data_IF_958088373084
#
_entry.id   IF_958088373084
#
_cell.length_a   1.000
_cell.length_b   1.000
_cell.length_c   1.000
_cell.angle_alpha   90.00
_cell.angle_beta   90.00
_cell.angle_gamma   90.00
#
_symmetry.space_group_name_H-M   'P 1'
#
loop_
_entity.id
_entity.type
_entity.pdbx_description
1 polymer ?
#
# COMPACT_ATOMS: atom_id res chain seq x y z
N UNK A 1 -15.92 32.44 -27.22
CA UNK A 1 -16.34 30.98 -27.06
C UNK A 1 -15.90 29.97 -26.18
N UNK A 2 -16.98 30.12 -25.41
CA UNK A 2 -17.26 28.68 -24.22
C UNK A 2 -16.58 27.45 -24.78
N UNK A 3 -15.19 27.20 -24.56
CA UNK A 3 -14.78 25.80 -24.62
C UNK A 3 -16.19 24.88 -23.59
N UNK A 4 -16.82 23.84 -24.66
CA UNK A 4 -17.62 22.88 -23.73
C UNK A 4 -16.76 21.52 -23.61
N UNK A 5 -16.44 21.73 -22.32
CA UNK A 5 -16.20 21.04 -21.48
C UNK A 5 -16.37 19.81 -22.03
N UNK A 6 -16.28 18.57 -22.84
CA UNK A 6 -16.25 17.11 -22.72
C UNK A 6 -16.45 16.72 -21.29
N UNK A 7 -18.11 16.41 -21.06
CA UNK A 7 -18.27 15.62 -19.83
C UNK A 7 -17.46 14.50 -19.85
N UNK A 8 -17.12 14.21 -18.83
CA UNK A 8 -15.96 13.34 -18.29
C UNK A 8 -16.70 11.77 -18.47
N UNK A 9 -16.58 10.72 -19.27
CA UNK A 9 -17.24 9.39 -19.35
C UNK A 9 -17.14 9.32 -17.66
N UNK A 10 -18.29 8.71 -17.77
CA UNK A 10 -18.81 7.96 -16.00
C UNK A 10 -18.29 6.80 -16.02
N UNK A 11 -17.63 6.83 -14.96
CA UNK A 11 -16.18 5.73 -14.55
C UNK A 11 -17.66 4.53 -14.33
N UNK A 12 -17.26 3.26 -15.24
CA UNK A 12 -17.93 2.08 -15.53
C UNK A 12 -17.50 1.89 -13.50
N UNK A 13 -18.72 1.53 -13.08
CA UNK A 13 -18.75 0.84 -11.67
C UNK A 13 -18.39 -0.74 -12.18
N UNK A 14 -17.08 -0.66 -11.42
CA UNK A 14 -16.35 -1.96 -11.06
C UNK A 14 -16.66 -2.82 -10.62
N UNK A 15 -17.47 -4.04 -10.26
CA UNK A 15 -18.15 -5.22 -9.93
C UNK A 15 -16.72 -6.30 -8.53
N UNK A 16 -17.11 -6.50 -7.30
CA UNK A 16 -15.75 -6.99 -6.45
C UNK A 16 -15.49 -8.20 -7.71
N UNK A 17 -16.13 -8.89 -7.96
CA UNK A 17 -15.63 -10.14 -8.93
C UNK A 17 -14.58 -9.53 -10.00
N UNK A 18 -14.51 -8.22 -10.83
CA UNK A 18 -14.04 -7.56 -11.70
C UNK A 18 -12.69 -7.29 -10.87
N UNK A 19 -12.46 -7.04 -10.12
CA UNK A 19 -11.49 -6.40 -9.03
C UNK A 19 -10.39 -7.46 -8.55
N UNK A 20 -10.98 -8.76 -7.94
CA UNK A 20 -10.59 -9.93 -7.64
C UNK A 20 -10.06 -10.67 -8.74
N UNK A 21 -10.89 -10.75 -9.46
CA UNK A 21 -10.19 -11.44 -10.86
C UNK A 21 -8.75 -10.36 -11.73
N UNK A 22 -8.81 -9.05 -11.54
CA UNK A 22 -7.73 -8.61 -12.06
C UNK A 22 -6.91 -8.27 -11.27
N UNK A 23 -6.74 -8.25 -9.93
CA UNK A 23 -5.86 -8.55 -8.54
C UNK A 23 -5.12 -9.74 -9.07
N UNK A 24 -5.66 -10.81 -8.94
CA UNK A 24 -4.91 -12.05 -8.94
C UNK A 24 -4.33 -12.36 -10.54
N UNK A 25 -4.78 -11.21 -11.12
CA UNK A 25 -4.12 -11.30 -12.66
C UNK A 25 -2.62 -10.00 -12.26
N UNK A 26 -2.08 -9.75 -11.69
CA UNK A 26 -1.44 -9.07 -11.48
C UNK A 26 -1.45 -7.26 -11.75
N UNK A 27 -2.93 -7.25 -11.93
CA UNK A 27 -3.18 -6.29 -12.76
C UNK A 27 -2.67 -4.76 -11.67
N UNK A 28 -1.73 -4.00 -11.81
CA UNK A 28 -1.28 -3.19 -10.49
C UNK A 28 -2.58 -1.76 -10.73
N UNK A 29 -3.01 -1.62 -11.72
CA UNK A 29 -3.69 -0.58 -11.88
C UNK A 29 -5.25 -0.91 -11.02
N UNK A 30 -5.81 -2.39 -10.81
CA UNK A 30 -6.96 -3.26 -10.37
C UNK A 30 -6.48 -3.19 -9.15
N UNK A 31 -5.52 -3.54 -8.35
CA UNK A 31 -4.85 -3.55 -7.32
C UNK A 31 -5.02 -2.03 -6.87
N UNK A 32 -4.18 -0.84 -7.83
CA UNK A 32 -4.22 0.87 -7.00
C UNK A 32 -5.57 0.96 -6.75
N UNK A 33 -6.44 0.72 -7.11
CA UNK A 33 -8.15 1.40 -6.92
C UNK A 33 -8.49 -0.06 -6.25
N UNK A 34 -8.20 -0.69 -6.26
CA UNK A 34 -9.00 -1.66 -4.60
C UNK A 34 -8.02 -1.28 -3.07
N UNK A 35 -7.19 -0.35 -3.68
CA UNK A 35 -6.61 -0.02 -2.32
C UNK A 35 -7.18 1.43 -1.86
N UNK A 36 -7.13 2.03 -3.03
CA UNK A 36 -7.78 3.31 -2.90
C UNK A 36 -9.43 3.13 -2.58
N UNK A 37 -10.43 2.21 -2.92
CA UNK A 37 -11.53 1.88 -2.39
C UNK A 37 -11.45 1.90 -0.96
N UNK A 38 -10.49 0.73 -0.14
CA UNK A 38 -10.34 -0.09 1.17
C UNK A 38 -9.61 1.68 1.97
N UNK A 39 -9.21 2.42 1.46
CA UNK A 39 -8.93 3.55 2.03
C UNK A 39 -9.96 5.23 2.17
N UNK A 40 -11.36 4.56 0.99
CA UNK A 40 -12.07 5.42 1.12
C UNK A 40 -13.24 5.12 2.65
N UNK A 41 -14.00 6.62 2.85
CA UNK A 41 -14.62 6.61 4.07
C UNK A 41 -15.87 6.91 3.50
N UNK A 42 -15.95 6.72 2.10
CA UNK A 42 -17.57 7.28 1.41
C UNK A 42 -17.99 5.50 2.24
N UNK A 43 -19.44 5.27 2.57
CA UNK A 43 -20.52 4.19 3.02
C UNK A 43 -20.30 3.31 1.63
N UNK A 44 -20.99 3.56 0.72
CA UNK A 44 -20.89 3.15 -0.53
C UNK A 44 -19.65 2.24 -1.29
N UNK A 45 -18.45 2.62 -0.99
CA UNK A 45 -17.10 2.19 -1.18
C UNK A 45 -16.94 1.46 0.47
N UNK A 46 -17.32 1.43 1.33
CA UNK A 46 -17.16 0.51 2.32
C UNK A 46 -17.61 -0.60 2.20
N UNK A 47 -18.86 -0.89 1.44
CA UNK A 47 -19.78 -2.19 1.41
C UNK A 47 -18.71 -3.04 0.44
N UNK A 48 -18.44 -2.05 -0.59
CA UNK A 48 -17.52 -3.04 -1.99
C UNK A 48 -16.23 -3.60 -1.50
N UNK A 49 -15.78 -2.81 -0.72
CA UNK A 49 -14.24 -2.75 -0.73
C UNK A 49 -14.16 -4.22 0.61
N UNK A 50 -15.04 -4.20 1.45
CA UNK A 50 -15.46 -5.26 2.39
C UNK A 50 -15.47 -6.91 1.48
N UNK A 51 -16.45 -6.23 0.89
CA UNK A 51 -16.70 -7.52 -0.07
C UNK A 51 -15.16 -8.16 -1.16
N UNK A 52 -14.71 -6.89 -1.91
CA UNK A 52 -13.45 -7.29 -2.44
C UNK A 52 -12.39 -8.02 -1.29
N UNK A 53 -12.38 -7.55 -0.15
CA UNK A 53 -11.26 -8.28 1.11
C UNK A 53 -11.86 -9.70 1.22
N UNK A 54 -12.79 -9.92 1.34
CA UNK A 54 -13.81 -11.20 1.71
C UNK A 54 -13.06 -12.06 0.65
N UNK A 55 -13.12 -11.68 -0.22
CA UNK A 55 -12.97 -12.55 -1.97
C UNK A 55 -12.01 -13.19 -2.30
N UNK A 56 -10.74 -11.75 -1.82
CA UNK A 56 -9.46 -12.21 -1.59
C UNK A 56 -8.54 -12.87 -0.56
N UNK A 57 -9.33 -13.29 0.75
CA UNK A 57 -8.99 -13.66 1.80
C UNK A 57 -8.38 -15.30 1.50
N UNK A 58 -8.77 -16.36 0.36
CA UNK A 58 -8.80 -17.48 0.52
C UNK A 58 -7.21 -17.70 -0.74
N UNK A 59 -7.17 -16.43 -0.95
CA UNK A 59 -5.54 -16.13 -1.90
C UNK A 59 -4.29 -15.64 -0.69
N UNK A 60 -4.51 -15.39 0.45
CA UNK A 60 -3.73 -14.41 1.54
C UNK A 60 -2.43 -15.43 2.32
N UNK A 61 -1.38 -15.36 2.89
CA UNK A 61 -0.96 -15.98 3.81
C UNK A 61 0.01 -16.46 3.79
N UNK A 62 0.78 -16.44 2.47
CA UNK A 62 1.86 -16.71 2.37
C UNK A 62 3.61 -15.38 2.02
N UNK A 63 2.79 -14.34 2.24
CA UNK A 63 3.96 -13.46 1.81
C UNK A 63 4.73 -13.13 3.13
N UNK A 64 6.10 -12.65 3.34
CA UNK A 64 7.31 -12.43 4.64
C UNK A 64 6.56 -10.87 4.91
N UNK A 65 6.01 -10.44 5.89
CA UNK A 65 6.08 -9.11 6.24
C UNK A 65 6.74 -8.55 7.04
N UNK A 66 7.79 -7.65 6.67
CA UNK A 66 8.43 -6.66 7.17
C UNK A 66 8.32 -5.52 8.24
N UNK A 67 7.78 -4.98 9.23
CA UNK A 67 7.68 -3.62 9.18
C UNK A 67 9.70 -3.03 9.48
N UNK A 68 9.44 -1.78 9.52
CA UNK A 68 10.71 -0.80 9.15
C UNK A 68 10.37 0.44 9.68
N UNK A 69 11.03 0.84 10.63
CA UNK A 69 10.97 1.89 11.80
C UNK A 69 12.29 2.26 11.80
N UNK A 70 12.05 3.53 12.52
CA UNK A 70 13.51 4.37 12.73
C UNK A 70 13.33 5.51 12.33
N UNK A 71 14.09 6.83 13.04
CA UNK A 71 13.88 8.35 13.27
C UNK A 71 13.92 8.69 12.13
N UNK A 72 13.30 9.65 11.89
CA UNK A 72 13.33 10.69 10.47
C UNK A 72 14.73 11.03 10.16
N UNK A 73 15.26 10.54 9.20
CA UNK A 73 17.35 10.68 8.47
C UNK A 73 17.57 9.48 8.67
N UNK A 74 17.58 8.49 9.51
CA UNK A 74 17.91 7.14 9.78
C UNK A 74 18.45 6.47 8.20
N UNK A 75 17.76 7.08 7.11
CA UNK A 75 17.96 5.96 6.03
C UNK A 75 16.57 5.02 5.60
N UNK A 76 16.00 5.10 6.31
CA UNK A 76 14.59 4.05 6.07
C UNK A 76 14.50 3.56 4.21
N UNK A 77 14.08 4.30 3.79
CA UNK A 77 13.86 4.30 2.54
C UNK A 77 14.79 4.36 1.43
N UNK A 78 16.04 4.52 1.60
CA UNK A 78 17.24 4.42 1.39
C UNK A 78 17.63 2.67 1.13
N UNK A 79 17.66 2.38 2.65
CA UNK A 79 17.86 0.95 2.66
C UNK A 79 16.75 -0.21 2.13
N UNK A 80 15.07 0.40 1.98
CA UNK A 80 13.86 -0.28 1.60
C UNK A 80 14.60 -0.60 0.09
N UNK A 81 15.06 0.82 -0.75
CA UNK A 81 15.21 1.01 -2.14
C UNK A 81 16.41 -0.26 -2.43
N UNK A 82 17.50 -0.49 -2.13
CA UNK A 82 18.58 -1.11 -1.99
C UNK A 82 18.01 -2.66 -1.92
N UNK A 83 17.41 -2.96 -0.41
CA UNK A 83 16.92 -4.33 0.54
C UNK A 83 15.71 -4.93 -0.80
N UNK A 84 14.58 -4.07 -1.23
CA UNK A 84 13.86 -4.28 -2.23
C UNK A 84 14.52 -4.96 -3.59
N UNK A 85 15.47 -4.03 -4.31
CA UNK A 85 15.94 -4.71 -5.34
C UNK A 85 17.23 -6.05 -5.05
N UNK A 86 17.59 -6.23 -3.67
CA UNK A 86 17.71 -7.64 -3.60
C UNK A 86 16.60 -8.57 -3.15
N UNK A 87 15.59 -8.29 -2.78
CA UNK A 87 14.28 -9.12 -2.95
C UNK A 87 13.69 -9.23 -4.43
N UNK A 88 13.89 -8.18 -5.31
CA UNK A 88 13.46 -8.31 -6.95
C UNK A 88 14.53 -9.31 -7.69
N UNK A 89 15.73 -9.13 -7.37
CA UNK A 89 17.02 -9.83 -7.93
C UNK A 89 16.77 -11.33 -7.89
N UNK A 90 16.09 -11.81 -6.36
CA UNK A 90 16.01 -13.15 -6.81
C UNK A 90 14.86 -13.76 -6.75
N UNK A 91 14.17 -13.49 -7.42
CA UNK A 91 12.84 -13.54 -8.64
C UNK A 91 11.53 -13.39 -7.27
N UNK A 92 11.56 -12.91 -6.32
CA UNK A 92 10.68 -12.10 -5.69
C UNK A 92 9.82 -11.06 -5.78
N UNK A 93 8.23 -11.09 -5.39
CA UNK A 93 7.50 -9.74 -5.75
C UNK A 93 7.25 -8.79 -4.28
N UNK A 94 7.41 -7.67 -4.28
CA UNK A 94 7.61 -6.55 -3.48
C UNK A 94 6.60 -5.67 -3.44
N UNK A 95 5.63 -5.87 -2.01
CA UNK A 95 4.96 -4.49 -1.87
C UNK A 95 5.67 -4.18 -0.74
N UNK A 96 5.44 -2.28 -0.77
CA UNK A 96 6.30 -1.11 0.22
C UNK A 96 5.11 -0.43 0.53
N UNK A 97 4.45 -0.39 2.00
CA UNK A 97 3.10 0.12 2.04
C UNK A 97 4.07 1.01 3.42
N UNK A 98 4.23 2.33 2.59
CA UNK A 98 4.69 3.33 3.74
C UNK A 98 3.14 4.48 4.80
N UNK A 99 3.28 4.07 6.09
CA UNK A 99 2.59 4.85 6.55
C UNK A 99 2.76 6.02 7.55
N UNK A 100 2.18 6.89 6.50
CA UNK A 100 2.69 7.95 6.99
C UNK A 100 1.51 8.99 7.78
N UNK A 101 1.66 9.83 8.77
CA UNK A 101 0.79 10.29 9.80
C UNK A 101 0.48 11.94 9.18
N UNK A 102 1.53 12.50 8.46
CA UNK A 102 1.69 13.54 8.33
C UNK A 102 1.06 13.71 7.05
N UNK A 103 0.54 12.71 6.19
CA UNK A 103 0.20 13.03 4.88
C UNK A 103 -1.05 13.72 4.13
N UNK A 104 -1.96 13.87 5.79
CA UNK A 104 -3.04 14.53 5.51
C UNK A 104 -2.92 16.05 5.67
N UNK A 105 -1.73 16.83 5.96
CA UNK A 105 -1.33 18.56 5.63
C UNK A 105 -0.61 18.15 4.16
N UNK A 106 0.05 17.72 3.44
CA UNK A 106 0.45 17.75 2.64
C UNK A 106 -0.06 16.59 1.32
N UNK A 107 -1.12 17.70 0.78
CA UNK A 107 -1.54 16.72 -0.47
C UNK A 107 -0.67 16.42 -1.53
N UNK A 108 0.82 16.22 -1.55
CA UNK A 108 1.56 15.98 -1.77
C UNK A 108 2.57 14.81 -1.87
N UNK A 109 2.30 14.43 -0.77
CA UNK A 109 3.00 13.49 0.05
C UNK A 109 3.12 12.43 -1.12
N UNK A 110 2.52 11.85 -2.29
CA UNK A 110 2.60 10.16 -2.82
C UNK A 110 3.34 10.98 -3.54
N UNK A 111 3.97 11.56 -3.94
CA UNK A 111 4.98 11.80 -5.17
C UNK A 111 6.02 12.13 -4.13
N UNK A 112 6.43 11.87 -3.19
CA UNK A 112 7.67 12.12 -2.34
C UNK A 112 8.24 10.97 -1.34
N UNK A 113 7.40 9.82 -1.41
CA UNK A 113 7.79 8.41 -1.29
C UNK A 113 8.45 7.81 -2.48
N UNK A 114 7.63 8.34 -3.62
CA UNK A 114 8.01 7.58 -4.59
C UNK A 114 9.33 7.89 -5.26
N UNK A 115 9.94 9.32 -5.08
CA UNK A 115 11.15 10.03 -5.32
C UNK A 115 12.57 9.30 -4.57
N UNK A 116 11.63 8.72 -3.08
CA UNK A 116 12.60 8.38 -2.03
C UNK A 116 13.36 6.81 -2.45
N UNK A 117 12.52 6.08 -3.06
CA UNK A 117 12.89 5.00 -3.53
C UNK A 117 12.70 4.86 -5.37
N UNK A 118 14.19 5.72 -6.07
CA UNK A 118 13.79 5.94 -7.32
C UNK A 118 14.17 4.55 -8.31
N UNK A 119 15.21 3.93 -7.94
CA UNK A 119 15.39 2.50 -8.48
C UNK A 119 13.98 1.41 -8.33
N UNK A 120 13.56 1.72 -6.81
CA UNK A 120 12.50 0.80 -6.67
C UNK A 120 11.47 0.76 -7.46
N UNK A 121 10.99 2.10 -7.63
CA UNK A 121 9.71 2.52 -7.80
C UNK A 121 9.64 2.28 -9.72
N UNK A 122 10.40 2.21 -10.31
CA UNK A 122 10.70 1.75 -11.80
C UNK A 122 10.41 0.19 -11.89
N UNK A 123 10.50 -0.95 -10.80
CA UNK A 123 10.38 -2.02 -11.18
C UNK A 123 9.04 -2.47 -11.20
N UNK A 124 9.07 -2.91 -12.52
CA UNK A 124 7.59 -3.64 -12.81
C UNK A 124 7.07 -4.81 -11.47
N UNK A 125 7.70 -5.74 -10.70
CA UNK A 125 7.54 -6.53 -9.72
C UNK A 125 7.91 -5.91 -8.32
N UNK A 126 7.69 -4.28 -8.18
CA UNK A 126 7.57 -4.03 -7.38
C UNK A 126 6.05 -2.70 -6.88
N UNK A 127 5.58 -2.78 -5.91
CA UNK A 127 4.41 -1.76 -5.95
C UNK A 127 4.34 -1.05 -4.58
N UNK A 128 4.73 0.43 -4.81
CA UNK A 128 4.56 1.05 -3.75
C UNK A 128 3.57 2.02 -3.60
N UNK A 129 2.86 2.08 -2.15
CA UNK A 129 1.82 2.68 -1.84
C UNK A 129 2.07 3.82 -0.66
N UNK A 130 2.61 4.99 -1.01
CA UNK A 130 1.92 5.31 0.17
C UNK A 130 0.65 5.25 0.41
N UNK A 131 0.23 5.35 2.03
CA UNK A 131 -1.35 5.36 2.81
C UNK A 131 -1.40 6.56 3.57
N UNK A 132 -2.21 7.37 3.49
CA UNK A 132 -2.67 8.64 4.30
C UNK A 132 -3.14 7.92 5.25
N UNK A 133 -2.58 8.14 6.65
CA UNK A 133 -2.64 7.85 7.93
C UNK A 133 -3.88 8.41 8.46
N UNK A 134 -5.12 8.94 7.72
CA UNK A 134 -5.69 10.07 8.54
C UNK A 134 -6.85 9.09 8.62
N UNK A 135 -6.92 9.35 10.22
CA UNK A 135 -8.12 8.76 11.02
C UNK A 135 -7.21 8.43 12.28
N UNK A 136 -7.90 7.69 13.32
CA UNK A 136 -7.53 7.29 14.54
C UNK A 136 -6.62 5.55 14.43
N UNK A 137 -5.50 6.00 14.69
CA UNK A 137 -4.99 4.83 14.76
C UNK A 137 -5.02 3.18 14.93
N UNK A 138 -6.56 3.16 15.09
CA UNK A 138 -7.17 1.66 15.06
C UNK A 138 -7.57 1.39 13.67
N UNK A 139 -7.87 2.75 12.96
CA UNK A 139 -8.63 2.66 11.53
C UNK A 139 -7.44 2.97 10.11
N UNK A 140 -6.20 3.26 10.68
CA UNK A 140 -5.36 2.96 9.59
C UNK A 140 -4.70 1.53 9.75
N UNK A 141 -4.35 1.05 11.20
CA UNK A 141 -4.30 -0.46 11.11
C UNK A 141 -5.58 -1.03 10.80
N UNK A 142 -6.33 -1.02 10.32
CA UNK A 142 -7.25 -1.65 9.78
C UNK A 142 -7.05 -1.74 8.23
N UNK A 143 -6.92 -0.29 7.70
CA UNK A 143 -6.57 0.07 6.81
C UNK A 143 -5.32 -0.97 5.81
N UNK A 144 -4.09 -0.87 6.95
CA UNK A 144 -2.66 -1.27 6.37
C UNK A 144 -2.98 -2.82 6.03
N UNK A 145 -3.81 -3.76 7.12
CA UNK A 145 -4.30 -4.93 6.91
C UNK A 145 -4.94 -5.48 5.71
N UNK A 146 -6.20 -4.83 5.41
CA UNK A 146 -6.63 -4.82 4.61
C UNK A 146 -6.10 -5.04 2.61
N UNK A 147 -5.05 -3.69 2.92
CA UNK A 147 -3.98 -3.64 1.90
C UNK A 147 -3.07 -4.85 1.68
N UNK A 148 -2.45 -4.92 2.67
CA UNK A 148 -1.55 -6.22 3.07
C UNK A 148 -2.31 -7.76 2.39
N UNK A 149 -3.96 -7.89 2.84
CA UNK A 149 -4.49 -8.81 2.09
C UNK A 149 -4.65 -8.40 0.33
N UNK A 150 -5.07 -7.20 -0.37
CA UNK A 150 -4.89 -7.13 -1.63
C UNK A 150 -3.15 -7.36 -2.19
N UNK A 151 -2.75 -7.03 -1.71
CA UNK A 151 -1.27 -7.18 -2.25
C UNK A 151 -0.63 -8.31 -2.10
N UNK A 152 -1.23 -9.40 -1.08
CA UNK A 152 -0.69 -10.98 -1.36
C UNK A 152 -1.81 -11.58 -2.34
N UNK A 153 -2.78 -11.58 -2.37
CA UNK A 153 -4.25 -12.18 -3.35
C UNK A 153 -3.05 -11.30 -4.91
N UNK A 154 -2.71 -10.49 -5.05
CA UNK A 154 -1.54 -10.01 -6.16
C UNK A 154 -0.57 -10.78 -6.39
N UNK A 155 -0.10 -11.41 -5.91
CA UNK A 155 1.11 -12.35 -5.80
C UNK A 155 2.11 -11.68 -4.76
N UNK A 156 1.98 -10.47 -4.41
CA UNK A 156 3.50 -10.21 -3.78
C UNK A 156 3.55 -10.92 -2.53
N UNK A 157 4.64 -11.27 -2.45
CA UNK A 157 5.51 -12.93 -1.73
C UNK A 157 6.56 -11.85 -0.29
N UNK A 158 6.68 -10.56 -1.09
CA UNK A 158 7.37 -10.09 0.58
C UNK A 158 6.50 -8.44 0.09
N UNK A 159 6.11 -8.03 1.78
CA UNK A 159 5.79 -6.94 2.15
C UNK A 159 6.46 -5.80 3.17
N UNK A 160 7.06 -5.00 2.88
CA UNK A 160 7.81 -3.81 3.56
C UNK A 160 6.24 -3.43 4.22
N UNK A 161 6.31 -3.01 5.46
CA UNK A 161 5.51 -1.52 5.99
C UNK A 161 6.09 -0.82 6.74
N UNK A 162 6.56 0.15 6.06
CA UNK A 162 7.69 1.40 6.73
C UNK A 162 6.67 2.43 7.49
N UNK A 163 7.00 2.70 8.56
CA UNK A 163 6.71 3.92 9.61
C UNK A 163 7.58 4.90 9.86
N UNK A 164 7.53 5.77 10.33
CA UNK A 164 7.42 6.91 10.31
C UNK A 164 8.77 7.31 11.54
N UNK A 165 8.27 6.43 12.64
CA UNK A 165 9.43 6.45 13.70
C UNK A 165 9.10 7.06 14.54
N UNK A 166 7.55 7.92 14.83
CA UNK A 166 7.38 9.19 15.63
C UNK A 166 6.15 9.02 16.43
N UNK A 167 5.96 7.34 16.62
CA UNK A 167 4.81 7.64 17.63
C UNK A 167 4.03 6.06 17.13
N UNK A 168 2.95 5.99 17.90
CA UNK A 168 1.91 4.65 17.92
C UNK A 168 1.50 4.19 16.67
N UNK A 169 1.94 4.06 15.27
CA UNK A 169 2.01 3.62 14.38
C UNK A 169 2.58 2.22 14.24
N UNK A 170 3.77 2.27 14.89
CA UNK A 170 4.59 1.23 15.23
C UNK A 170 4.40 -0.10 15.60
N UNK A 171 3.52 0.27 17.16
CA UNK A 171 2.78 -0.78 18.05
C UNK A 171 1.36 -1.29 17.34
N UNK A 172 0.77 -0.84 16.39
CA UNK A 172 -0.06 -1.33 15.32
C UNK A 172 0.56 -1.75 14.20
N UNK A 173 1.57 -1.51 13.50
CA UNK A 173 2.45 -2.73 12.59
C UNK A 173 2.73 -3.87 13.43
N UNK A 174 3.59 -3.65 14.01
CA UNK A 174 3.94 -4.79 15.17
C UNK A 174 3.23 -5.80 15.12
N UNK A 175 2.07 -5.60 14.86
CA UNK A 175 0.58 -7.12 15.33
C UNK A 175 1.05 -7.22 14.00
N UNK A 176 1.27 -7.08 12.91
CA UNK A 176 0.65 -7.45 11.18
C UNK A 176 1.74 -7.66 10.29
N UNK A 177 2.74 -7.87 11.07
CA UNK A 177 4.27 -8.16 10.29
C UNK A 177 4.66 -9.42 11.17
N UNK A 178 5.96 -10.15 10.68
CA UNK A 178 6.27 -10.92 10.66
C UNK A 178 7.74 -11.01 11.62
N UNK A 179 8.40 -9.72 11.53
CA UNK A 179 9.42 -9.31 11.87
C UNK A 179 9.04 -7.95 11.73
N UNK A 180 10.33 -7.48 12.86
CA UNK A 180 10.50 -5.22 12.88
C UNK A 180 11.46 -4.98 12.92
N UNK A 181 11.48 -4.44 11.76
CA UNK A 181 13.17 -3.59 11.74
C UNK A 181 13.54 -2.37 11.91
N UNK A 182 14.55 -2.38 13.25
CA UNK A 182 14.52 -1.08 13.68
C UNK A 182 15.79 -0.40 13.20
N UNK A 183 15.80 0.97 12.32
CA UNK A 183 16.87 1.25 11.41
C UNK A 183 17.34 2.39 12.44
N UNK A 184 18.77 2.80 13.07
CA UNK A 184 19.33 3.87 13.67
C UNK A 184 20.38 4.23 13.17
N UNK A 185 20.85 5.34 13.48
CA UNK A 185 21.68 6.45 13.05
C UNK A 185 23.11 5.91 13.80
#
# INVERSE_FOLDING_TARGET
PYLKLKARPRRRNITAAEYVEGIRKGNVTMLGQAVTLVESQLPEHQSLAQEVIEKCLPYTGNSKRIGITGVPGAGKSTSIDVFGLHVLNRGGKLAVLAIDPSSELTKGSILGDKTRMEKLSVQKDAFIRPSPSAGSLGGVARKTRETIVLCEAAGYDNIFVETVGVGQSETAVHSMVDFFLLIQL
#
